data_IF_058134469838
#
_entry.id   IF_058134469838
#
_cell.length_a   1.000
_cell.length_b   1.000
_cell.length_c   1.000
_cell.angle_alpha   90.00
_cell.angle_beta   90.00
_cell.angle_gamma   90.00
#
_symmetry.space_group_name_H-M   'P 1'
#
loop_
_entity.id
_entity.type
_entity.pdbx_description
1 polymer ?
#
# COMPACT_ATOMS: atom_id res chain seq x y z
N UNK A 1 14.62 3.46 -15.96
CA UNK A 1 12.92 3.64 -15.41
C UNK A 1 13.12 3.87 -14.80
N UNK A 2 12.46 5.65 -14.17
CA UNK A 2 12.20 6.45 -13.48
C UNK A 2 11.35 5.86 -12.24
N UNK A 3 11.49 5.80 -11.28
CA UNK A 3 11.53 5.56 -9.80
C UNK A 3 10.88 6.91 -9.11
N UNK A 4 9.92 6.40 -7.80
CA UNK A 4 9.51 7.49 -6.73
C UNK A 4 9.63 6.51 -5.16
N UNK A 5 10.38 7.20 -4.29
CA UNK A 5 10.61 7.06 -3.15
C UNK A 5 9.67 6.86 -2.27
N UNK A 6 8.66 6.14 -1.93
CA UNK A 6 7.96 6.02 -0.88
C UNK A 6 8.33 5.22 0.62
N UNK A 7 8.15 6.39 1.67
CA UNK A 7 8.51 5.87 2.71
C UNK A 7 7.48 5.69 4.02
N UNK A 8 7.10 4.75 4.43
CA UNK A 8 6.05 4.02 5.10
C UNK A 8 6.35 3.42 6.74
N UNK A 9 6.54 3.70 7.43
CA UNK A 9 6.94 3.41 8.97
C UNK A 9 8.66 2.77 9.13
N UNK A 10 9.11 4.12 8.61
CA UNK A 10 10.22 3.59 8.18
C UNK A 10 10.91 2.61 7.11
N UNK A 11 10.04 2.53 6.96
CA UNK A 11 10.77 1.51 5.50
C UNK A 11 10.42 1.91 3.88
N UNK A 12 11.50 2.60 3.69
CA UNK A 12 11.29 2.42 2.19
C UNK A 12 11.52 2.23 0.87
N UNK A 13 10.89 2.09 -0.37
CA UNK A 13 10.75 1.46 -1.17
C UNK A 13 10.99 2.44 -2.60
N UNK A 14 11.26 1.81 -3.36
CA UNK A 14 11.71 2.60 -5.23
C UNK A 14 10.29 1.99 -5.84
N UNK A 15 9.31 2.71 -6.29
CA UNK A 15 8.51 2.07 -6.89
C UNK A 15 8.57 2.93 -8.42
N UNK A 16 8.06 2.19 -9.48
CA UNK A 16 8.08 2.51 -10.82
C UNK A 16 6.91 3.73 -10.69
N UNK A 17 7.33 4.86 -11.42
CA UNK A 17 6.14 5.78 -11.74
C UNK A 17 5.67 5.15 -13.26
N UNK A 18 4.55 4.85 -13.35
CA UNK A 18 3.76 4.51 -14.57
C UNK A 18 2.57 5.82 -15.36
N UNK A 19 2.76 5.61 -16.38
CA UNK A 19 1.71 6.93 -17.22
C UNK A 19 0.22 6.34 -17.68
N UNK A 20 -0.71 5.78 -16.69
CA UNK A 20 -1.95 5.29 -16.88
C UNK A 20 -2.64 5.97 -18.27
N UNK A 21 -2.37 7.20 -18.22
CA UNK A 21 -3.07 8.23 -18.92
C UNK A 21 -2.17 9.64 -19.32
N UNK A 22 -2.32 10.11 -20.37
CA UNK A 22 -1.04 11.24 -20.94
C UNK A 22 -1.26 12.17 -19.99
N UNK A 23 0.08 12.63 -19.72
CA UNK A 23 0.38 13.62 -18.93
C UNK A 23 0.31 13.32 -17.01
N UNK A 24 -0.13 12.08 -16.93
CA UNK A 24 -1.03 11.55 -15.87
C UNK A 24 -0.10 10.36 -15.22
N UNK A 25 1.28 11.17 -14.42
CA UNK A 25 1.86 10.03 -13.85
C UNK A 25 2.06 9.96 -12.06
N UNK A 26 1.88 8.13 -11.82
CA UNK A 26 1.45 8.10 -10.71
C UNK A 26 2.67 6.58 -10.14
N UNK A 27 2.77 7.02 -8.82
CA UNK A 27 3.49 5.70 -8.67
C UNK A 27 3.08 4.35 -7.76
N UNK A 28 3.51 3.27 -8.30
CA UNK A 28 3.01 1.75 -8.73
C UNK A 28 3.17 1.60 -7.42
N UNK A 29 2.58 0.90 -6.27
CA UNK A 29 2.68 0.89 -4.94
C UNK A 29 2.24 -0.56 -5.24
N UNK A 30 3.45 -2.04 -4.61
CA UNK A 30 3.07 -2.92 -4.60
C UNK A 30 2.79 -3.72 -3.51
N UNK A 31 2.07 -4.38 -3.03
CA UNK A 31 2.34 -5.28 -1.41
C UNK A 31 2.88 -6.74 -1.98
N UNK A 32 1.97 -7.02 -2.93
CA UNK A 32 2.72 -8.62 -3.21
C UNK A 32 4.40 -9.03 -3.16
N UNK A 33 4.07 -10.02 -2.33
CA UNK A 33 5.49 -10.45 -2.36
C UNK A 33 6.76 -9.37 -1.34
N UNK A 34 6.13 -8.53 -0.54
CA UNK A 34 6.59 -8.05 0.28
C UNK A 34 6.13 -7.60 1.38
N UNK A 35 6.58 -8.41 2.37
CA UNK A 35 5.85 -8.50 3.99
C UNK A 35 5.85 -7.56 4.88
N UNK A 36 7.53 -7.26 4.67
CA UNK A 36 8.23 -5.90 5.26
C UNK A 36 7.24 -4.33 5.38
N UNK A 37 6.92 -4.48 3.96
CA UNK A 37 6.60 -3.28 3.14
C UNK A 37 4.77 -3.08 3.59
N UNK A 38 4.16 -4.20 3.50
CA UNK A 38 2.82 -4.71 3.95
C UNK A 38 2.47 -4.69 5.24
N UNK A 39 3.70 -4.98 6.30
CA UNK A 39 3.57 -5.03 7.84
C UNK A 39 3.39 -3.13 8.07
N UNK A 40 5.00 -2.45 7.31
CA UNK A 40 4.81 -0.94 7.76
C UNK A 40 3.71 -0.63 7.81
N UNK A 41 2.80 -0.59 6.17
CA UNK A 41 1.96 0.02 5.81
C UNK A 41 0.79 -0.09 6.73
N UNK A 42 1.14 -1.25 7.29
CA UNK A 42 -0.48 -1.47 7.85
C UNK A 42 -0.56 -0.80 9.56
N UNK A 43 0.52 -1.09 9.80
CA UNK A 43 0.85 -0.45 10.85
C UNK A 43 0.74 1.49 10.94
N UNK A 44 1.03 1.87 10.27
CA UNK A 44 0.79 3.38 9.79
C UNK A 44 -0.43 3.87 9.57
N UNK A 45 -1.25 2.56 9.09
CA UNK A 45 -2.96 3.05 8.58
C UNK A 45 -3.58 2.79 9.92
N UNK A 46 -3.51 2.15 10.58
CA UNK A 46 -4.42 0.79 11.43
C UNK A 46 -4.84 2.23 12.77
N UNK A 47 -4.02 3.26 12.99
CA UNK A 47 -4.70 4.32 13.82
C UNK A 47 -6.13 5.15 13.17
N UNK A 48 -5.98 4.83 11.92
CA UNK A 48 -7.10 5.71 10.83
C UNK A 48 -8.62 4.04 10.82
N UNK A 49 -8.10 3.28 11.01
CA UNK A 49 -9.40 2.26 10.89
C UNK A 49 -10.00 2.46 11.86
N UNK A 50 -11.44 2.66 11.98
CA UNK A 50 -12.23 2.99 13.34
C UNK A 50 -12.72 2.01 13.70
N UNK A 51 -12.51 2.28 14.94
CA UNK A 51 -12.57 0.75 16.24
C UNK A 51 -13.68 0.13 15.71
N UNK A 52 -14.75 0.44 15.55
CA UNK A 52 -16.07 -0.26 15.31
C UNK A 52 -16.18 -0.58 13.56
N UNK A 53 -15.13 -0.87 13.14
CA UNK A 53 -15.53 -1.93 11.45
C UNK A 53 -15.11 -3.20 12.06
N UNK A 54 -15.68 -3.64 11.44
CA UNK A 54 -16.19 -5.14 11.52
C UNK A 54 -15.56 -5.89 10.31
N UNK A 55 -15.59 -5.38 9.10
CA UNK A 55 -15.47 -5.85 7.87
C UNK A 55 -14.32 -4.78 7.16
N UNK A 56 -13.44 -4.74 6.50
CA UNK A 56 -12.53 -4.61 5.63
C UNK A 56 -13.02 -4.84 3.96
N UNK A 57 -12.91 -4.23 3.37
CA UNK A 57 -13.39 -3.68 1.82
C UNK A 57 -12.31 -3.16 0.99
N UNK A 58 -11.70 -4.61 0.09
CA UNK A 58 -10.37 -3.70 -0.97
C UNK A 58 -11.06 -4.56 -2.10
N UNK A 59 -10.43 -3.79 -3.40
CA UNK A 59 -10.16 -4.05 -4.89
C UNK A 59 -9.16 -5.53 -4.71
N UNK A 60 -8.74 -5.79 -5.87
CA UNK A 60 -7.61 -7.00 -6.28
C UNK A 60 -6.70 -6.03 -6.90
N UNK A 61 -5.43 -6.73 -6.93
CA UNK A 61 -5.12 -7.57 -6.15
C UNK A 61 -3.93 -7.27 -5.49
N UNK A 62 -3.59 -5.97 -5.22
CA UNK A 62 -2.12 -6.15 -4.75
C UNK A 62 -2.76 -5.47 -3.48
N UNK A 63 -3.90 -5.00 -2.90
CA UNK A 63 -3.96 -4.76 -1.77
C UNK A 63 -4.54 -5.75 -0.73
N UNK A 64 -4.48 -6.94 -1.09
CA UNK A 64 -4.94 -7.90 -0.82
C UNK A 64 -3.92 -8.36 0.64
N UNK A 65 -2.82 -8.35 0.66
CA UNK A 65 -2.32 -8.55 1.38
C UNK A 65 -2.19 -7.11 3.42
N UNK A 66 -2.50 -6.40 2.38
CA UNK A 66 -2.10 -5.00 3.13
C UNK A 66 -3.91 -5.34 4.09
N UNK A 67 -4.69 -5.63 3.81
CA UNK A 67 -6.52 -5.62 4.09
C UNK A 67 -6.13 -6.54 4.93
N UNK A 68 -5.45 -7.89 4.42
CA UNK A 68 -5.13 -8.98 5.65
C UNK A 68 -4.72 -8.59 6.57
N UNK A 69 -3.62 -7.85 6.51
CA UNK A 69 -3.13 -7.64 8.17
C UNK A 69 -3.65 -6.95 8.70
N UNK A 70 -4.56 -5.65 7.87
CA UNK A 70 -5.57 -4.96 8.75
C UNK A 70 -6.51 -5.34 9.60
N UNK A 71 -7.20 -6.35 8.87
CA UNK A 71 -8.45 -6.82 9.41
C UNK A 71 -8.27 -7.48 10.28
N UNK A 72 -9.64 -6.75 11.70
CA UNK A 72 -10.03 -7.44 12.34
C UNK A 72 -10.10 -8.53 13.35
#
# INVERSE_FOLDING_TARGET
>A
METYPITVGGVTRHVPLIEPLPGRRIPLVEFLGDPEFTRAAAEALRPLVPKEAEILFTTETSPIPLTHVLAP
#
